data_IF_097630214068
#
_entry.id   IF_097630214068
#
_cell.length_a   1.000
_cell.length_b   1.000
_cell.length_c   1.000
_cell.angle_alpha   90.00
_cell.angle_beta   90.00
_cell.angle_gamma   90.00
#
_symmetry.space_group_name_H-M   'P 1'
#
loop_
_entity.id
_entity.type
_entity.pdbx_description
1 polymer ?
#
# COMPACT_ATOMS: atom_id res chain seq x y z
N UNK A 1 6.79 8.23 -15.02
CA UNK A 1 5.91 7.11 -14.85
C UNK A 1 6.35 5.52 -13.97
N UNK A 2 5.81 5.76 -12.67
CA UNK A 2 6.34 4.29 -11.43
C UNK A 2 5.22 3.53 -12.02
N UNK A 3 6.11 2.06 -12.56
CA UNK A 3 5.75 1.03 -12.76
C UNK A 3 5.25 0.26 -11.52
N UNK A 4 3.68 -0.05 -11.20
CA UNK A 4 3.67 -0.62 -10.21
C UNK A 4 3.34 -1.89 -10.38
N UNK A 5 4.52 -2.52 -9.58
CA UNK A 5 4.50 -3.97 -9.37
C UNK A 5 3.81 -4.54 -8.50
N UNK A 6 3.10 -5.80 -9.33
CA UNK A 6 2.08 -6.47 -8.72
C UNK A 6 2.77 -7.61 -7.51
N UNK A 7 4.03 -7.42 -7.24
CA UNK A 7 4.66 -8.49 -6.66
C UNK A 7 5.91 -7.84 -5.82
N UNK A 8 6.27 -8.45 -4.51
CA UNK A 8 7.79 -7.81 -4.67
C UNK A 8 8.70 -8.73 -3.65
N UNK A 9 9.64 -9.16 -3.98
CA UNK A 9 10.62 -9.95 -3.58
C UNK A 9 10.79 -9.88 -1.72
N UNK A 10 11.10 -10.56 -0.21
CA UNK A 10 11.47 -10.12 0.25
C UNK A 10 12.80 -8.87 0.16
N UNK A 11 13.30 -9.55 0.21
CA UNK A 11 14.81 -8.54 -0.05
C UNK A 11 14.09 -7.10 -0.75
N UNK A 12 13.36 -7.14 -2.01
CA UNK A 12 12.97 -6.24 -2.16
C UNK A 12 12.56 -5.33 -1.24
N UNK A 13 11.32 -5.72 -0.24
CA UNK A 13 10.71 -5.12 0.96
C UNK A 13 12.30 -4.63 1.78
N UNK A 14 12.77 -5.29 2.72
CA UNK A 14 13.39 -5.44 3.14
C UNK A 14 14.39 -4.04 3.16
N UNK A 15 14.64 -3.82 2.09
CA UNK A 15 16.19 -2.81 1.11
C UNK A 15 15.18 -1.72 0.79
N UNK A 16 14.01 -1.55 0.08
CA UNK A 16 13.16 0.11 -0.62
C UNK A 16 12.15 0.25 0.34
N UNK A 17 11.59 -0.62 1.08
CA UNK A 17 10.59 -0.53 1.86
C UNK A 17 10.34 -0.18 3.45
N UNK A 18 10.05 0.32 4.30
CA UNK A 18 9.48 0.19 5.62
C UNK A 18 8.12 -0.13 5.82
N UNK A 19 8.19 -1.05 6.56
CA UNK A 19 6.87 -1.95 6.68
C UNK A 19 6.59 -0.96 8.18
N UNK A 20 5.33 -0.18 7.84
CA UNK A 20 4.99 0.55 9.14
C UNK A 20 3.97 -0.12 9.83
N UNK A 21 3.14 -0.75 9.43
CA UNK A 21 1.97 -1.33 10.60
C UNK A 21 1.16 -3.03 9.49
N UNK A 22 0.70 -3.29 10.26
CA UNK A 22 -0.28 -3.96 9.83
C UNK A 22 -1.66 -4.04 9.79
N UNK A 23 -2.53 -4.48 8.47
CA UNK A 23 -3.52 -3.74 8.06
C UNK A 23 -4.57 -5.52 8.80
N UNK A 24 -5.65 -5.18 8.99
CA UNK A 24 -6.72 -6.52 8.77
C UNK A 24 -8.00 -6.31 8.39
N UNK A 25 -8.10 -6.09 7.33
CA UNK A 25 -9.28 -6.68 6.05
C UNK A 25 -10.08 -7.82 5.97
N UNK A 26 -11.44 -7.47 6.81
CA UNK A 26 -12.24 -8.56 6.61
C UNK A 26 -11.63 -10.13 6.88
N UNK A 27 -10.79 -9.96 8.12
CA UNK A 27 -10.46 -10.60 8.66
C UNK A 27 -8.59 -11.73 7.73
N UNK A 28 -8.70 -11.03 7.04
CA UNK A 28 -7.53 -11.33 5.98
C UNK A 28 -6.07 -10.42 6.76
N UNK A 29 -4.90 -10.20 6.72
CA UNK A 29 -3.85 -9.70 7.48
C UNK A 29 -2.67 -9.20 6.11
N UNK A 30 -2.43 -7.84 5.94
CA UNK A 30 -1.49 -7.12 5.11
C UNK A 30 -0.50 -6.44 5.90
N UNK A 31 0.54 -6.34 5.51
CA UNK A 31 1.57 -5.16 5.48
C UNK A 31 1.23 -4.26 5.24
N UNK A 32 1.27 -3.11 5.49
CA UNK A 32 1.45 -1.67 5.29
C UNK A 32 3.07 -1.66 4.83
N UNK A 33 2.81 -0.85 3.72
CA UNK A 33 4.58 -1.08 3.61
C UNK A 33 4.38 0.56 2.76
N UNK A 34 5.91 1.33 3.00
CA UNK A 34 6.05 2.58 2.33
C UNK A 34 7.42 2.66 2.28
N UNK A 35 7.72 3.53 0.95
CA UNK A 35 8.92 4.19 -0.03
C UNK A 35 9.02 5.52 0.68
N UNK A 36 9.76 5.82 1.58
CA UNK A 36 10.23 7.35 1.58
C UNK A 36 10.81 8.03 0.36
N UNK A 37 11.95 7.18 -0.25
CA UNK A 37 12.61 8.13 -1.51
C UNK A 37 11.53 7.98 -2.83
N UNK A 38 10.69 7.29 -2.95
CA UNK A 38 9.00 7.09 -3.60
C UNK A 38 8.21 7.46 -3.23
N UNK A 39 7.29 8.64 -3.19
CA UNK A 39 6.51 8.73 -2.13
C UNK A 39 5.33 7.42 -2.69
N UNK A 40 5.08 6.53 -2.17
CA UNK A 40 4.98 5.20 -2.67
C UNK A 40 4.37 4.65 -1.29
N UNK A 41 2.95 4.00 -1.21
CA UNK A 41 2.73 3.17 -0.25
C UNK A 41 2.32 1.89 -0.99
N UNK A 42 1.69 0.83 -0.32
CA UNK A 42 1.27 -0.26 -0.48
C UNK A 42 1.11 -0.91 0.42
N UNK A 43 -0.33 -1.81 -0.08
CA UNK A 43 -0.69 -3.17 0.82
C UNK A 43 -0.28 -4.37 0.48
N UNK A 44 0.94 -5.02 1.05
CA UNK A 44 0.70 -6.42 0.69
C UNK A 44 -0.11 -7.36 1.45
N UNK A 45 0.24 -8.98 1.11
CA UNK A 45 -0.57 -9.97 1.79
C UNK A 45 0.49 -10.13 3.12
N UNK A 46 0.29 -10.39 4.50
CA UNK A 46 1.12 -10.85 5.68
C UNK A 46 2.26 -12.50 5.09
N UNK A 47 1.72 -13.05 4.14
CA UNK A 47 2.05 -14.25 3.47
C UNK A 47 2.57 -14.26 2.31
N UNK A 48 4.03 -14.48 2.27
CA UNK A 48 4.79 -15.01 0.64
C UNK A 48 4.20 -16.16 0.11
N UNK A 49 3.56 -16.36 -1.03
CA UNK A 49 3.10 -16.77 -2.07
C UNK A 49 4.33 -17.08 -3.39
N UNK A 50 4.76 -18.54 -4.04
CA UNK A 50 5.34 -18.80 -4.72
C UNK A 50 4.24 -18.15 -6.23
N UNK A 51 5.45 -16.66 -6.56
CA UNK A 51 5.22 -16.19 -8.09
C UNK A 51 6.70 -16.38 -8.87
N UNK A 52 6.54 -16.69 -10.04
CA UNK A 52 7.70 -16.61 -11.15
C UNK A 52 8.77 -17.41 -10.62
N UNK A 53 8.39 -18.56 -9.70
CA UNK A 53 9.45 -19.29 -9.51
C UNK A 53 10.41 -19.03 -7.87
N UNK A 54 10.20 -17.79 -7.41
CA UNK A 54 10.51 -16.99 -6.21
C UNK A 54 9.29 -16.85 -5.36
N UNK A 55 9.83 -16.67 -3.93
CA UNK A 55 8.77 -16.23 -2.93
C UNK A 55 8.86 -14.99 -2.88
N UNK A 56 7.18 -14.27 -3.06
CA UNK A 56 6.98 -13.29 -3.12
C UNK A 56 5.96 -12.60 -1.73
N UNK A 57 6.18 -11.44 -1.52
CA UNK A 57 4.86 -10.50 -0.69
C UNK A 57 3.85 -10.35 -2.28
N UNK A 58 2.52 -10.47 -2.63
CA UNK A 58 1.86 -10.05 -3.51
C UNK A 58 0.82 -8.29 -3.01
N UNK A 59 1.20 -7.72 -3.53
CA UNK A 59 0.86 -6.15 -3.30
C UNK A 59 -0.84 -6.46 -3.59
N UNK A 60 -1.68 -5.86 -2.47
CA UNK A 60 -3.55 -5.86 -3.12
C UNK A 60 -4.12 -4.47 -3.01
N UNK A 61 -2.84 -3.27 -2.82
CA UNK A 61 -3.16 -2.30 -2.65
C UNK A 61 -1.61 -1.18 -2.71
N UNK A 62 -2.38 0.04 -3.58
CA UNK A 62 -0.99 0.51 -3.93
C UNK A 62 -1.55 2.47 -3.77
N UNK A 63 -0.79 3.32 -3.58
CA UNK A 63 -0.99 4.69 -3.02
C UNK A 63 0.10 5.74 -3.68
N UNK A 64 0.00 5.92 -4.99
CA UNK A 64 1.13 6.61 -5.71
C UNK A 64 1.00 7.87 -4.95
N UNK A 65 1.54 8.40 -4.25
CA UNK A 65 1.41 9.89 -3.42
C UNK A 65 2.38 10.72 -4.32
N UNK A 66 2.17 12.18 -4.60
CA UNK A 66 3.29 13.60 -4.52
C UNK A 66 3.42 14.33 -3.51
N UNK A 67 4.79 14.69 -3.42
CA UNK A 67 5.23 15.61 -2.43
C UNK A 67 4.17 16.87 -2.74
N UNK A 68 4.19 17.63 -1.68
CA UNK A 68 3.51 19.16 -1.93
C UNK A 68 4.37 20.16 -1.37
N UNK A 69 5.21 19.34 -0.45
CA UNK A 69 6.18 20.44 0.45
C UNK A 69 7.68 20.28 0.26
N UNK A 70 8.84 21.18 0.24
CA UNK A 70 10.36 20.75 0.21
C UNK A 70 10.29 20.18 1.55
N UNK A 71 9.44 20.07 2.12
CA UNK A 71 9.74 19.19 3.96
C UNK A 71 9.71 18.27 4.15
N UNK A 72 8.86 17.92 2.84
CA UNK A 72 8.15 16.25 2.75
C UNK A 72 7.49 15.76 3.73
N UNK A 73 6.44 16.46 3.85
CA UNK A 73 5.47 16.46 5.18
C UNK A 73 4.01 16.59 4.53
N UNK A 74 3.78 17.19 3.49
CA UNK A 74 2.35 16.91 2.83
C UNK A 74 2.59 16.04 1.53
N UNK A 75 1.54 15.25 1.24
CA UNK A 75 1.53 14.65 0.07
C UNK A 75 0.17 14.53 -0.06
N UNK A 76 0.16 14.66 -1.78
CA UNK A 76 -1.27 14.09 -1.98
C UNK A 76 -1.38 13.21 -2.96
N UNK A 77 -2.14 12.45 -2.57
CA UNK A 77 -2.94 11.09 -3.85
C UNK A 77 -2.44 11.27 -5.31
N UNK A 78 -1.87 11.05 -6.11
CA UNK A 78 -2.26 10.98 -7.51
C UNK A 78 -2.82 9.98 -7.92
N UNK A 79 -2.69 8.53 -7.94
CA UNK A 79 -3.27 7.36 -8.41
C UNK A 79 -3.59 6.16 -7.12
N UNK A 80 -4.77 5.86 -7.04
CA UNK A 80 -4.22 4.24 -6.38
C UNK A 80 -4.89 3.21 -6.93
N UNK A 81 -4.75 2.06 -6.49
CA UNK A 81 -4.95 0.61 -7.44
C UNK A 81 -5.20 -0.05 -6.08
N UNK A 82 -5.90 -1.14 -6.69
CA UNK A 82 -7.04 -2.14 -5.61
C UNK A 82 -7.25 -3.32 -5.86
N UNK A 83 -6.92 -4.48 -5.49
CA UNK A 83 -6.54 -5.39 -6.66
C UNK A 83 -8.23 -6.28 -6.07
N UNK A 84 -9.08 -5.77 -7.14
CA UNK A 84 -10.43 -6.14 -6.49
C UNK A 84 -10.95 -7.80 -5.90
N UNK A 85 -10.00 -8.76 -6.69
CA UNK A 85 -10.13 -10.14 -6.74
C UNK A 85 -9.75 -10.73 -5.00
N UNK A 86 -9.24 -9.27 -4.63
CA UNK A 86 -9.08 -10.26 -2.77
C UNK A 86 -10.10 -9.52 -1.93
N UNK A 87 -11.34 -8.44 -2.52
CA UNK A 87 -12.40 -8.35 -2.04
C UNK A 87 -12.63 -9.50 -1.99
N UNK A 88 -13.20 -10.37 -0.98
CA UNK A 88 -14.20 -11.50 -0.81
C UNK A 88 -15.43 -11.87 -1.73
N UNK A 89 -15.50 -12.28 -2.49
CA UNK A 89 -16.70 -12.53 -3.63
C UNK A 89 -17.78 -12.60 -2.94
N UNK A 90 -19.12 -12.08 -2.65
CA UNK A 90 -20.37 -12.24 -2.00
C UNK A 90 -20.84 -10.76 -1.23
N UNK A 91 -19.71 -9.66 -1.34
CA UNK A 91 -20.40 -8.48 -0.57
C UNK A 91 -20.20 -7.14 -1.80
N UNK A 92 -21.54 -6.83 -2.41
CA UNK A 92 -21.78 -5.73 -2.98
C UNK A 92 -21.96 -4.20 -2.26
N UNK A 93 -21.42 -4.77 -0.57
CA UNK A 93 -21.49 -3.51 0.56
C UNK A 93 -20.13 -2.80 1.18
N UNK A 94 -19.05 -3.12 0.30
CA UNK A 94 -17.55 -3.06 0.42
C UNK A 94 -17.37 -1.48 -0.41
N UNK A 95 -17.30 -0.77 -0.04
CA UNK A 95 -16.88 0.61 -0.69
C UNK A 95 -15.37 0.17 -1.41
N UNK A 96 -15.52 0.58 -2.64
CA UNK A 96 -14.32 0.10 -3.19
C UNK A 96 -12.66 1.13 -2.75
N UNK A 97 -12.04 0.56 -1.86
CA UNK A 97 -10.98 1.55 -1.23
C UNK A 97 -10.88 1.11 0.03
N UNK A 98 -11.24 0.15 0.73
CA UNK A 98 -11.00 -0.12 2.02
C UNK A 98 -9.19 -0.27 2.38
N UNK A 99 -8.54 -0.39 1.44
CA UNK A 99 -7.06 -1.22 1.66
C UNK A 99 -6.94 0.56 1.31
N UNK A 100 -7.24 1.11 0.64
CA UNK A 100 -6.29 2.52 0.00
C UNK A 100 -6.25 3.10 1.62
N UNK A 101 -7.82 3.62 2.00
CA UNK A 101 -8.01 3.94 2.56
C UNK A 101 -7.84 4.00 4.05
N UNK A 102 -7.43 2.48 4.23
CA UNK A 102 -6.78 2.06 5.58
C UNK A 102 -4.92 2.60 5.38
N UNK A 103 -4.26 2.41 4.47
CA UNK A 103 -2.74 2.91 4.07
C UNK A 103 -2.80 3.80 4.37
N UNK A 104 -4.24 4.91 4.23
CA UNK A 104 -4.37 6.38 4.59
C UNK A 104 -4.08 7.06 5.53
N UNK A 105 -5.06 6.00 6.14
CA UNK A 105 -5.14 6.57 7.43
C UNK A 105 -3.94 5.95 8.28
N UNK A 106 -3.23 5.10 8.10
CA UNK A 106 -2.10 4.99 8.55
C UNK A 106 -0.86 5.13 8.46
N UNK A 107 -0.67 5.84 7.36
CA UNK A 107 0.42 7.15 6.80
C UNK A 107 0.36 8.23 7.47
N UNK A 108 -1.32 9.00 7.85
CA UNK A 108 -1.31 9.44 8.53
C UNK A 108 -0.90 10.24 9.82
N UNK A 109 -1.34 8.84 10.29
CA UNK A 109 -1.28 8.40 11.56
C UNK A 109 0.25 7.97 12.55
N UNK A 110 0.63 6.94 11.51
CA UNK A 110 2.50 6.39 11.74
C UNK A 110 3.47 7.15 11.51
N UNK A 111 3.01 7.82 9.88
CA UNK A 111 4.19 9.15 9.68
C UNK A 111 4.01 10.37 9.31
N UNK A 112 2.74 10.27 10.40
CA UNK A 112 2.58 12.40 10.74
C UNK A 112 2.43 13.14 9.12
N UNK A 113 2.00 12.30 7.99
CA UNK A 113 1.81 12.46 6.52
C UNK A 113 0.94 13.10 6.34
N UNK A 114 0.41 14.81 6.37
CA UNK A 114 -0.71 15.64 6.03
C UNK A 114 -0.74 15.16 4.81
N UNK A 115 -2.15 14.96 4.52
CA UNK A 115 -2.80 14.29 3.37
C UNK A 115 -3.42 16.07 2.54
N UNK A 116 -3.27 16.45 1.53
CA UNK A 116 -4.07 17.28 1.05
C UNK A 116 -4.46 17.31 -0.32
N UNK A 117 -5.74 17.61 0.12
CA UNK A 117 -6.63 17.30 -1.46
C UNK A 117 -6.41 18.08 -2.54
N UNK A 118 -6.22 17.98 -3.81
CA UNK A 118 -5.91 18.93 -4.95
C UNK A 118 -7.26 19.91 -4.97
#
# INVERSE_FOLDING_TARGET
>A
MITLSSSYTPSTITKQFDVIASLIVRGSEYLAIFDSRKPLAAAVQSHISPADGEMRYRVVAMLELAHRDDARKAYAVVRYWEEASYLPAGVITGDTGELATGLYQILARRRGLTFVSY
#
